data_IF_913842653845
#
_entry.id   IF_913842653845
#
_cell.length_a   1.000
_cell.length_b   1.000
_cell.length_c   1.000
_cell.angle_alpha   90.00
_cell.angle_beta   90.00
_cell.angle_gamma   90.00
#
_symmetry.space_group_name_H-M   'P 1'
#
loop_
_entity.id
_entity.type
_entity.pdbx_description
1 polymer ?
#
# COMPACT_ATOMS: atom_id res chain seq x y z
N UNK A 1 18.82 -7.54 -9.19
CA UNK A 1 18.22 -6.39 -9.13
C UNK A 1 19.37 -5.28 -9.37
N UNK A 2 18.83 -3.85 -9.88
CA UNK A 2 19.82 -3.06 -10.57
C UNK A 2 19.87 -1.75 -9.75
N UNK A 3 20.93 -0.89 -9.15
CA UNK A 3 20.99 -0.07 -8.88
C UNK A 3 20.57 1.53 -10.10
N UNK A 4 19.66 2.27 -9.64
CA UNK A 4 18.67 3.08 -10.41
C UNK A 4 20.04 4.80 -10.02
N UNK A 5 20.17 5.19 -10.88
CA UNK A 5 21.01 6.64 -10.65
C UNK A 5 22.13 6.68 -10.74
N UNK A 6 22.66 7.86 -11.15
CA UNK A 6 24.03 8.69 -11.50
C UNK A 6 24.40 8.93 -10.34
N UNK A 7 25.69 8.78 -10.13
CA UNK A 7 26.07 8.93 -8.61
C UNK A 7 26.46 10.57 -8.19
N UNK A 8 26.01 11.52 -9.09
CA UNK A 8 25.97 12.60 -8.30
C UNK A 8 24.60 13.87 -8.40
N UNK A 9 23.38 13.32 -8.40
CA UNK A 9 22.10 13.87 -7.53
C UNK A 9 21.04 12.78 -7.86
N UNK A 10 21.33 12.11 -6.25
CA UNK A 10 20.57 11.12 -6.01
C UNK A 10 19.93 11.45 -4.59
N UNK A 11 18.38 11.59 -4.72
CA UNK A 11 18.23 12.38 -3.26
C UNK A 11 17.82 10.90 -2.41
N UNK A 12 17.46 9.68 -2.76
CA UNK A 12 17.67 8.10 -2.28
C UNK A 12 18.29 7.09 -3.05
N UNK A 13 18.69 6.63 -1.98
CA UNK A 13 18.84 4.70 -2.43
C UNK A 13 17.65 4.46 -3.00
N UNK A 14 17.75 3.61 -4.58
CA UNK A 14 17.26 3.30 -4.97
C UNK A 14 17.92 2.22 -5.81
N UNK A 15 17.10 1.03 -5.75
CA UNK A 15 17.06 -0.21 -6.66
C UNK A 15 15.75 -0.59 -7.47
N UNK A 16 16.40 -1.26 -8.54
CA UNK A 16 14.77 -2.19 -9.51
C UNK A 16 15.18 -3.10 -9.51
N UNK A 17 14.17 -3.90 -8.89
CA UNK A 17 14.64 -5.63 -9.37
C UNK A 17 13.47 -6.00 -10.51
N UNK A 18 13.78 -7.27 -10.82
CA UNK A 18 13.19 -7.82 -12.14
C UNK A 18 13.06 -9.30 -11.89
N UNK A 19 11.76 -9.42 -11.66
CA UNK A 19 11.24 -10.83 -11.53
C UNK A 19 11.25 -11.86 -12.77
N UNK A 20 11.81 -13.46 -12.64
CA UNK A 20 12.13 -13.76 -13.84
C UNK A 20 9.85 -14.00 -14.26
N UNK A 21 10.76 -14.39 -15.92
CA UNK A 21 9.26 -14.76 -16.51
C UNK A 21 9.00 -16.34 -15.79
N UNK A 22 7.39 -16.46 -15.11
CA UNK A 22 7.02 -17.67 -14.39
C UNK A 22 6.13 -18.62 -15.43
N UNK A 23 5.48 -17.98 -16.84
CA UNK A 23 4.89 -18.63 -17.55
C UNK A 23 5.18 -19.96 -18.20
N UNK A 24 6.59 -19.86 -17.84
CA UNK A 24 7.00 -22.23 -18.19
C UNK A 24 6.31 -22.38 -17.07
N UNK A 25 6.03 -22.54 -15.76
CA UNK A 25 5.18 -22.65 -14.77
C UNK A 25 4.24 -22.67 -14.23
N UNK A 26 3.81 -21.46 -14.41
CA UNK A 26 2.38 -20.82 -13.36
C UNK A 26 1.84 -20.56 -15.09
N UNK A 27 0.34 -20.25 -14.23
CA UNK A 27 -0.80 -19.96 -15.38
C UNK A 27 -0.75 -18.46 -15.63
N UNK A 28 -0.17 -17.80 -14.97
CA UNK A 28 0.00 -15.99 -14.70
C UNK A 28 1.55 -15.89 -15.11
N UNK A 29 1.63 -14.67 -15.57
CA UNK A 29 3.03 -14.11 -15.82
C UNK A 29 3.39 -13.37 -14.53
N UNK A 30 3.54 -13.29 -13.42
CA UNK A 30 4.11 -12.33 -12.18
C UNK A 30 4.68 -11.18 -13.10
N UNK A 31 4.26 -10.24 -11.94
CA UNK A 31 4.52 -8.89 -12.19
C UNK A 31 6.15 -8.43 -12.19
N UNK A 32 6.69 -8.05 -13.53
CA UNK A 32 8.16 -8.15 -13.64
C UNK A 32 8.99 -6.75 -12.96
N UNK A 33 8.60 -5.62 -12.96
CA UNK A 33 9.24 -4.62 -11.53
C UNK A 33 8.58 -4.87 -10.26
N UNK A 34 9.47 -4.49 -9.81
CA UNK A 34 10.13 -4.21 -8.28
C UNK A 34 10.59 -2.48 -8.08
N UNK A 35 10.35 -2.12 -6.73
CA UNK A 35 11.52 -1.30 -6.65
C UNK A 35 11.30 -1.09 -5.25
N UNK A 36 12.81 -0.47 -4.68
CA UNK A 36 13.52 -0.56 -3.37
C UNK A 36 14.19 0.71 -2.70
N UNK A 37 13.50 1.98 -2.10
CA UNK A 37 14.24 2.70 -1.66
C UNK A 37 14.13 2.63 -0.16
N UNK A 38 15.01 3.57 0.41
CA UNK A 38 15.03 3.64 1.97
C UNK A 38 16.34 4.78 2.24
N UNK A 39 16.72 5.15 3.49
CA UNK A 39 17.83 6.09 3.65
C UNK A 39 18.95 5.72 3.51
N UNK A 40 19.48 4.42 3.73
CA UNK A 40 20.34 3.55 3.52
C UNK A 40 20.56 2.13 2.06
N UNK A 41 21.21 2.02 1.70
CA UNK A 41 21.24 1.45 0.37
C UNK A 41 21.20 -0.04 0.61
N UNK A 42 21.65 -0.60 1.78
CA UNK A 42 21.31 -2.09 1.92
C UNK A 42 19.54 -2.28 2.34
N UNK A 43 18.85 -1.31 2.92
CA UNK A 43 17.86 -1.66 3.49
C UNK A 43 17.02 -0.82 1.59
N UNK A 44 17.34 0.05 0.85
CA UNK A 44 17.13 -0.11 -0.44
C UNK A 44 16.83 -1.23 -1.14
N UNK A 45 18.08 -1.93 -1.27
CA UNK A 45 18.47 -3.21 -1.85
C UNK A 45 17.17 -4.71 -1.27
N UNK A 46 17.34 -4.55 -0.14
CA UNK A 46 16.46 -5.65 0.57
C UNK A 46 14.68 -5.53 0.46
N UNK A 47 14.70 -3.96 0.16
CA UNK A 47 13.00 -3.76 -0.31
C UNK A 47 12.60 -4.09 -1.63
N UNK A 48 13.94 -3.66 -2.54
CA UNK A 48 13.20 -4.25 -4.08
C UNK A 48 13.67 -5.57 -4.16
N UNK A 49 14.03 -6.41 -3.35
CA UNK A 49 14.59 -7.72 -3.49
C UNK A 49 13.29 -8.00 -2.97
N UNK A 50 12.76 -7.77 -2.16
CA UNK A 50 11.99 -8.12 -1.18
C UNK A 50 10.55 -7.86 -2.02
N UNK A 51 10.15 -6.89 -2.60
CA UNK A 51 9.23 -5.87 -3.41
C UNK A 51 9.04 -7.59 -4.46
N UNK A 52 10.26 -7.93 -4.91
CA UNK A 52 10.21 -9.19 -6.52
C UNK A 52 9.96 -10.47 -6.04
N UNK A 53 10.17 -10.54 -4.53
CA UNK A 53 10.14 -12.19 -4.30
C UNK A 53 8.44 -12.11 -3.87
N UNK A 54 7.83 -11.29 -3.36
CA UNK A 54 6.66 -10.91 -3.27
C UNK A 54 5.35 -11.04 -4.76
N UNK A 55 5.96 -9.86 -5.02
CA UNK A 55 5.03 -10.12 -6.54
C UNK A 55 5.36 -11.48 -7.91
N UNK A 56 6.30 -12.01 -7.32
CA UNK A 56 7.00 -13.76 -7.59
C UNK A 56 5.98 -14.76 -7.18
N UNK A 57 5.79 -14.98 -5.44
CA UNK A 57 4.83 -15.38 -5.10
C UNK A 57 3.77 -14.93 -5.20
N UNK A 58 3.05 -14.03 -5.59
CA UNK A 58 1.59 -13.66 -5.74
C UNK A 58 1.13 -14.30 -7.54
N UNK A 59 2.39 -14.19 -8.72
CA UNK A 59 1.88 -14.41 -10.26
C UNK A 59 2.09 -16.20 -9.95
N UNK A 60 2.62 -16.75 -9.17
CA UNK A 60 3.40 -18.50 -9.18
C UNK A 60 1.47 -18.91 -8.45
N UNK A 61 0.59 -19.81 -9.64
CA UNK A 61 -0.33 -20.55 -8.93
C UNK A 61 -0.16 -21.26 -10.85
N UNK A 62 -1.60 -22.16 -10.33
CA UNK A 62 -2.16 -23.46 -10.87
C UNK A 62 -3.97 -23.27 -11.02
N UNK A 63 -4.12 -22.79 -12.11
CA UNK A 63 -6.01 -22.59 -12.07
C UNK A 63 -6.36 -24.06 -12.20
N UNK A 64 -5.67 -24.85 -12.07
CA UNK A 64 -6.51 -26.51 -12.43
C UNK A 64 -6.21 -27.18 -10.81
N UNK A 65 -5.24 -26.47 -9.67
CA UNK A 65 -5.41 -26.83 -8.25
C UNK A 65 -5.96 -25.68 -7.59
N UNK A 66 -6.87 -25.04 -8.09
CA UNK A 66 -7.51 -23.85 -7.80
C UNK A 66 -8.94 -24.49 -7.13
N UNK A 67 -9.99 -24.28 -6.54
CA UNK A 67 -11.09 -25.03 -5.92
C UNK A 67 -12.07 -24.10 -6.32
N UNK A 68 -13.39 -24.70 -7.24
CA UNK A 68 -13.79 -23.64 -7.78
C UNK A 68 -15.71 -24.51 -7.64
N UNK A 69 -16.34 -23.12 -7.67
CA UNK A 69 -17.68 -23.14 -7.03
C UNK A 69 -18.71 -21.73 -7.16
N UNK A 70 -19.75 -21.63 -6.78
CA UNK A 70 -20.46 -20.36 -6.00
C UNK A 70 -20.51 -20.41 -4.47
N UNK A 71 -20.08 -19.01 -4.37
CA UNK A 71 -19.97 -19.15 -2.83
C UNK A 71 -20.84 -20.35 -1.96
N UNK A 72 -22.19 -20.39 -2.09
CA UNK A 72 -23.32 -20.95 -1.30
C UNK A 72 -23.13 -22.34 -1.46
N UNK A 73 -22.28 -22.83 -2.39
CA UNK A 73 -21.99 -24.23 -2.89
C UNK A 73 -20.56 -24.61 -1.78
N UNK A 74 -20.05 -23.84 -1.49
CA UNK A 74 -18.67 -24.39 -0.82
C UNK A 74 -18.71 -23.69 0.91
N UNK A 75 -18.07 -24.73 1.79
CA UNK A 75 -18.16 -24.21 3.22
C UNK A 75 -17.37 -23.22 3.40
N UNK A 76 -17.51 -22.72 4.64
CA UNK A 76 -16.48 -20.73 5.06
C UNK A 76 -15.87 -20.01 4.07
N UNK A 77 -16.47 -20.03 3.15
CA UNK A 77 -16.56 -18.86 1.68
C UNK A 77 -16.83 -17.61 2.66
N UNK A 78 -15.67 -16.85 2.26
CA UNK A 78 -15.71 -15.39 2.94
C UNK A 78 -16.86 -14.77 1.22
N UNK A 79 -17.76 -13.80 1.73
CA UNK A 79 -18.45 -13.47 0.51
C UNK A 79 -18.06 -12.34 0.12
N UNK A 80 -17.98 -12.61 -1.75
CA UNK A 80 -17.30 -11.40 -2.63
C UNK A 80 -18.02 -10.08 -2.38
N UNK A 81 -19.08 -10.15 -1.69
CA UNK A 81 -20.03 -9.04 -1.58
C UNK A 81 -19.92 -8.26 0.10
N UNK A 82 -18.95 -8.69 0.91
CA UNK A 82 -18.72 -8.19 2.02
C UNK A 82 -17.00 -7.32 1.35
N UNK A 83 -16.34 -7.27 0.03
CA UNK A 83 -15.68 -6.83 -0.32
C UNK A 83 -16.16 -5.42 -0.78
N UNK A 84 -15.59 -4.23 -0.94
CA UNK A 84 -15.50 -3.13 -1.72
C UNK A 84 -15.20 -3.65 -3.02
N UNK A 85 -16.24 -3.11 -4.02
CA UNK A 85 -16.47 -3.94 -5.02
C UNK A 85 -16.56 -2.95 -6.34
N UNK A 86 -15.68 -2.41 -7.33
CA UNK A 86 -16.12 -1.78 -8.47
C UNK A 86 -17.44 -2.25 -8.97
N UNK A 87 -17.33 -3.70 -9.60
CA UNK A 87 -18.83 -4.34 -10.01
C UNK A 87 -19.67 -5.51 -8.61
N UNK A 88 -21.03 -5.05 -8.76
CA UNK A 88 -21.40 -5.83 -7.58
C UNK A 88 -20.95 -7.60 -7.94
N UNK A 89 -20.59 -8.28 -6.70
CA UNK A 89 -20.60 -9.77 -7.36
C UNK A 89 -21.42 -10.50 -7.26
N UNK A 90 -22.18 -11.21 -8.44
CA UNK A 90 -23.24 -11.90 -8.75
C UNK A 90 -23.20 -13.44 -8.05
N UNK A 91 -24.28 -13.42 -6.38
CA UNK A 91 -23.87 -14.47 -5.87
C UNK A 91 -24.03 -15.85 -6.00
N UNK A 92 -24.68 -16.19 -7.25
CA UNK A 92 -24.90 -17.41 -8.05
C UNK A 92 -23.21 -17.88 -8.61
N UNK A 93 -22.61 -17.38 -9.19
CA UNK A 93 -21.68 -17.33 -9.98
C UNK A 93 -20.33 -17.83 -9.54
N UNK A 94 -20.05 -18.76 -10.53
CA UNK A 94 -18.56 -19.92 -9.96
C UNK A 94 -17.52 -19.00 -9.67
N UNK A 95 -16.74 -19.22 -9.18
CA UNK A 95 -15.39 -18.19 -8.94
C UNK A 95 -14.33 -19.60 -8.44
N UNK A 96 -12.85 -18.83 -8.51
CA UNK A 96 -12.31 -19.77 -8.23
C UNK A 96 -11.59 -18.99 -6.51
N UNK A 97 -11.19 -20.10 -5.96
CA UNK A 97 -11.21 -19.94 -4.25
C UNK A 97 -9.86 -20.66 -4.02
N UNK A 98 -9.20 -20.05 -2.98
CA UNK A 98 -7.72 -20.48 -2.46
C UNK A 98 -8.26 -20.60 -0.75
N UNK A 99 -7.38 -21.18 0.10
CA UNK A 99 -7.28 -21.26 1.43
C UNK A 99 -7.15 -20.13 1.47
N UNK A 100 -7.62 -19.87 3.27
CA UNK A 100 -7.04 -18.92 3.75
C UNK A 100 -7.59 -18.86 5.33
N UNK A 101 -6.91 -17.90 6.25
CA UNK A 101 -7.24 -18.34 7.68
C UNK A 101 -7.93 -16.57 8.20
N UNK A 102 -8.87 -16.60 9.16
CA UNK A 102 -9.66 -15.47 9.60
C UNK A 102 -8.55 -14.92 10.98
N UNK A 103 -7.74 -14.09 10.45
CA UNK A 103 -6.71 -14.03 11.52
C UNK A 103 -6.94 -13.46 12.79
N UNK A 104 -8.46 -13.40 13.22
CA UNK A 104 -8.43 -12.92 14.80
C UNK A 104 -8.94 -14.49 15.41
N UNK A 105 -9.73 -15.16 14.55
CA UNK A 105 -10.23 -16.73 15.39
C UNK A 105 -9.60 -18.03 14.69
N UNK A 106 -8.23 -17.56 14.00
CA UNK A 106 -7.38 -18.60 13.49
C UNK A 106 -8.71 -19.60 12.86
N UNK A 107 -9.77 -19.37 11.93
CA UNK A 107 -10.24 -20.40 11.28
C UNK A 107 -10.21 -20.33 9.74
N UNK A 108 -9.74 -21.39 8.94
CA UNK A 108 -9.73 -21.75 7.85
C UNK A 108 -11.27 -21.50 7.40
N UNK A 109 -10.69 -20.50 5.67
CA UNK A 109 -11.42 -19.89 4.92
C UNK A 109 -11.12 -20.09 3.76
N UNK A 110 -12.51 -20.10 2.96
CA UNK A 110 -12.40 -19.42 1.80
C UNK A 110 -12.22 -18.25 1.05
N UNK A 111 -11.09 -17.55 -0.03
CA UNK A 111 -10.72 -16.34 -0.35
C UNK A 111 -11.07 -16.43 -1.52
N UNK A 112 -11.69 -15.14 -2.18
CA UNK A 112 -11.68 -15.32 -3.72
C UNK A 112 -10.45 -15.45 -4.25
N UNK A 113 -10.09 -16.27 -5.29
CA UNK A 113 -8.66 -16.00 -5.46
C UNK A 113 -8.34 -15.19 -6.73
N UNK A 114 -9.07 -14.27 -6.99
CA UNK A 114 -8.92 -12.46 -7.81
C UNK A 114 -8.50 -11.66 -6.69
N UNK A 115 -8.51 -11.64 -5.67
CA UNK A 115 -8.24 -11.01 -4.18
C UNK A 115 -6.33 -11.06 -4.06
N UNK A 116 -6.51 -12.58 -3.94
CA UNK A 116 -5.37 -12.95 -3.63
C UNK A 116 -4.05 -13.10 -4.75
N UNK A 117 -4.46 -13.29 -6.00
CA UNK A 117 -3.31 -13.52 -6.83
C UNK A 117 -3.09 -11.73 -7.54
N UNK A 118 -1.87 -12.18 -8.17
CA UNK A 118 -1.53 -10.81 -9.15
C UNK A 118 -0.35 -11.30 -9.60
N UNK A 119 -0.89 -11.57 -11.10
CA UNK A 119 -2.23 -11.36 -11.71
C UNK A 119 -3.10 -12.15 -11.19
N UNK A 120 -4.53 -11.74 -10.97
CA UNK A 120 -5.40 -12.79 -10.65
C UNK A 120 -5.92 -13.93 -12.19
N UNK A 121 -6.29 -14.82 -11.37
CA UNK A 121 -7.14 -16.12 -12.65
C UNK A 121 -8.33 -15.61 -13.47
N UNK A 122 -9.01 -14.56 -12.74
CA UNK A 122 -10.19 -13.45 -13.13
C UNK A 122 -10.23 -12.45 -12.59
N UNK A 123 -11.17 -11.24 -13.09
CA UNK A 123 -11.21 -10.10 -12.64
C UNK A 123 -12.68 -9.57 -12.50
N UNK A 124 -13.47 -9.71 -11.68
CA UNK A 124 -15.02 -9.99 -11.63
C UNK A 124 -15.33 -8.62 -10.47
N UNK A 125 -14.66 -8.50 -9.50
CA UNK A 125 -14.96 -7.95 -8.20
C UNK A 125 -14.41 -6.48 -8.55
N UNK A 126 -13.08 -5.90 -8.52
CA UNK A 126 -12.69 -5.16 -8.80
C UNK A 126 -10.86 -5.14 -9.91
N UNK A 127 -10.79 -3.84 -10.40
CA UNK A 127 -9.37 -4.27 -11.08
C UNK A 127 -8.26 -4.81 -9.77
N UNK A 128 -6.78 -5.47 -10.30
CA UNK A 128 -6.02 -6.00 -9.61
C UNK A 128 -5.11 -4.96 -9.05
N UNK A 129 -4.62 -5.10 -7.47
CA UNK A 129 -4.24 -4.41 -7.10
C UNK A 129 -3.09 -5.20 -6.12
N UNK A 130 -1.97 -4.66 -5.59
CA UNK A 130 -0.70 -5.17 -5.01
C UNK A 130 -0.91 -5.07 -3.45
N UNK A 131 -1.84 -4.72 -2.85
CA UNK A 131 -2.37 -4.05 -1.49
C UNK A 131 -2.49 -5.15 -0.77
N UNK A 132 -1.97 -5.18 0.69
CA UNK A 132 -1.92 -6.45 1.52
C UNK A 132 -1.13 -7.56 0.93
N UNK A 133 -0.34 -7.50 -0.21
CA UNK A 133 0.70 -8.07 -0.19
C UNK A 133 1.87 -7.90 0.71
N UNK A 134 2.55 -9.02 1.30
CA UNK A 134 3.76 -8.91 2.20
C UNK A 134 4.57 -10.04 2.42
N UNK A 135 5.43 -9.68 2.27
CA UNK A 135 7.08 -10.28 2.44
C UNK A 135 7.67 -10.13 3.83
N UNK A 136 8.23 -11.40 4.39
CA UNK A 136 8.96 -11.13 5.81
C UNK A 136 9.92 -12.58 6.38
N UNK A 137 10.61 -12.11 6.75
CA UNK A 137 11.44 -13.61 7.31
C UNK A 137 10.71 -14.37 8.55
N UNK A 138 9.33 -14.36 8.10
CA UNK A 138 8.69 -15.28 8.96
C UNK A 138 7.04 -14.49 8.71
N UNK A 139 5.67 -15.73 9.27
CA UNK A 139 4.76 -15.54 8.89
C UNK A 139 3.97 -14.19 9.60
N UNK A 140 4.62 -13.29 10.80
CA UNK A 140 3.86 -12.56 11.42
C UNK A 140 4.70 -10.99 10.68
N UNK A 141 6.13 -11.29 10.10
CA UNK A 141 6.56 -10.17 9.87
C UNK A 141 5.69 -10.01 8.23
N UNK A 142 5.81 -10.82 7.58
CA UNK A 142 4.74 -10.69 6.30
C UNK A 142 3.76 -10.46 6.58
N UNK A 143 2.56 -11.04 7.36
CA UNK A 143 1.46 -10.26 7.84
C UNK A 143 1.61 -8.56 8.36
N UNK A 144 2.14 -8.11 8.97
CA UNK A 144 2.50 -6.67 9.61
C UNK A 144 2.64 -6.08 8.44
N UNK A 145 3.65 -6.57 7.34
CA UNK A 145 3.61 -5.68 5.91
C UNK A 145 2.76 -5.42 5.68
N UNK A 146 1.55 -6.70 5.05
CA UNK A 146 0.31 -6.56 3.96
C UNK A 146 -0.54 -5.69 4.92
N UNK A 147 -0.70 -6.12 6.33
CA UNK A 147 -1.86 -5.45 6.78
C UNK A 147 -1.49 -4.00 7.01
N UNK A 148 -0.23 -3.80 6.97
CA UNK A 148 -0.44 -2.34 7.72
C UNK A 148 -0.41 -1.09 6.16
N UNK A 149 0.07 -2.34 5.14
CA UNK A 149 -0.20 -1.55 3.53
C UNK A 149 -2.12 -1.20 3.27
N UNK A 150 -2.74 -2.11 3.63
CA UNK A 150 -4.29 -1.99 3.89
C UNK A 150 -4.15 -0.78 4.52
N UNK A 151 -3.94 -0.71 5.82
CA UNK A 151 -4.69 0.70 6.14
C UNK A 151 -3.97 1.71 5.99
N UNK A 152 -2.81 2.24 5.33
CA UNK A 152 -2.17 2.83 4.79
C UNK A 152 -3.21 3.18 3.53
N UNK A 153 -3.66 2.51 2.75
CA UNK A 153 -4.55 2.90 1.53
C UNK A 153 -5.81 2.99 1.94
N UNK A 154 -6.90 2.45 2.86
CA UNK A 154 -7.89 3.03 3.50
C UNK A 154 -7.92 4.31 4.11
N UNK A 155 -6.62 4.79 4.85
CA UNK A 155 -6.79 5.95 5.49
C UNK A 155 -6.38 6.95 4.24
N UNK A 156 -5.20 6.87 3.34
CA UNK A 156 -5.21 7.62 2.27
C UNK A 156 -6.53 8.26 1.12
N UNK A 157 -6.91 6.97 1.11
CA UNK A 157 -8.18 7.21 0.39
C UNK A 157 -9.58 8.14 1.02
N UNK A 158 -9.72 7.32 2.43
CA UNK A 158 -10.99 8.51 3.22
C UNK A 158 -10.41 9.62 3.46
N UNK A 159 -8.96 9.93 3.87
CA UNK A 159 -8.48 11.01 3.81
C UNK A 159 -9.00 12.48 2.50
N UNK A 160 -8.19 11.37 1.67
CA UNK A 160 -8.53 12.07 -0.02
C UNK A 160 -9.96 12.85 -0.15
N UNK A 161 -10.84 11.53 -0.38
CA UNK A 161 -12.11 11.50 -0.61
C UNK A 161 -13.37 12.30 0.47
N UNK A 162 -12.43 13.00 1.14
CA UNK A 162 -13.54 13.67 2.01
C UNK A 162 -12.61 15.09 2.67
N UNK A 163 -13.68 15.74 3.41
CA UNK A 163 -13.18 17.26 3.92
C UNK A 163 -12.35 17.39 5.21
N UNK A 164 -11.58 16.01 5.50
CA UNK A 164 -10.27 16.18 6.50
C UNK A 164 -9.53 16.49 6.09
N UNK A 165 -8.70 17.25 7.11
CA UNK A 165 -7.96 18.10 7.29
C UNK A 165 -6.60 17.77 7.62
N UNK A 166 -5.59 17.03 7.10
CA UNK A 166 -4.59 16.52 8.06
C UNK A 166 -3.72 17.40 8.58
N UNK A 167 -3.30 16.67 9.75
CA UNK A 167 -2.47 17.23 10.54
C UNK A 167 -0.82 17.43 10.06
N UNK A 168 -0.21 18.33 10.08
CA UNK A 168 1.12 17.99 9.97
C UNK A 168 1.72 17.23 11.11
N UNK A 169 3.16 16.53 10.87
CA UNK A 169 4.22 15.59 11.55
C UNK A 169 5.36 16.66 12.01
N UNK A 170 5.61 16.65 13.08
CA UNK A 170 7.15 16.90 13.22
C UNK A 170 7.81 15.58 13.37
N UNK A 171 8.64 15.35 12.49
CA UNK A 171 9.78 13.74 12.82
C UNK A 171 11.35 14.49 13.51
N UNK A 172 11.17 13.78 14.29
CA UNK A 172 12.64 13.61 14.80
C UNK A 172 13.62 12.54 15.06
N UNK A 173 13.97 11.62 13.93
CA UNK A 173 14.19 10.61 13.30
C UNK A 173 15.21 10.98 12.81
N UNK A 174 16.23 10.19 12.69
CA UNK A 174 17.90 10.12 11.73
C UNK A 174 18.00 10.28 10.59
N UNK A 175 17.22 8.80 9.79
CA UNK A 175 17.20 8.57 8.96
C UNK A 175 16.59 9.54 7.93
N UNK A 176 14.91 10.07 9.15
CA UNK A 176 14.21 10.86 8.39
C UNK A 176 15.10 12.36 7.87
N UNK A 177 15.50 13.11 9.03
CA UNK A 177 16.79 13.84 8.71
C UNK A 177 17.52 13.99 7.45
N UNK A 178 18.11 12.70 7.47
CA UNK A 178 18.86 12.11 6.55
C UNK A 178 18.41 12.70 5.02
N UNK A 179 17.02 12.11 4.57
CA UNK A 179 16.24 12.11 3.62
C UNK A 179 15.59 13.39 3.37
N UNK A 180 15.81 14.39 4.48
CA UNK A 180 15.22 15.52 3.88
C UNK A 180 16.32 16.32 3.90
N UNK A 181 17.38 16.25 4.61
CA UNK A 181 18.85 16.56 3.98
C UNK A 181 18.98 16.51 2.32
N UNK A 182 18.97 15.53 1.72
CA UNK A 182 19.06 14.90 0.41
C UNK A 182 18.14 15.51 -0.25
N UNK A 183 16.47 15.75 0.11
CA UNK A 183 15.33 16.40 -0.33
C UNK A 183 16.20 18.15 -0.76
N UNK A 184 16.50 18.51 0.37
CA UNK A 184 16.44 19.99 0.07
C UNK A 184 18.18 20.31 -1.03
N UNK A 185 18.72 18.93 -0.95
CA UNK A 185 19.74 19.79 -2.22
C UNK A 185 19.43 19.27 -3.35
N UNK A 186 18.01 19.01 -3.56
CA UNK A 186 17.19 19.15 -5.01
C UNK A 186 16.13 20.68 -4.85
N UNK A 187 16.23 21.29 -3.45
CA UNK A 187 15.68 22.26 -3.42
C UNK A 187 14.06 21.85 -3.54
N UNK A 188 14.03 20.98 -2.66
CA UNK A 188 12.14 20.34 -2.62
C UNK A 188 11.97 20.62 -1.07
N UNK A 189 11.01 20.89 -0.45
CA UNK A 189 10.66 21.18 0.46
C UNK A 189 9.84 19.70 0.85
N UNK A 190 9.69 19.44 2.09
CA UNK A 190 9.54 18.23 2.52
C UNK A 190 8.10 18.73 3.70
N UNK A 191 6.83 18.17 3.21
CA UNK A 191 5.89 18.32 4.22
C UNK A 191 5.15 16.84 4.77
N UNK A 192 5.40 16.95 6.03
CA UNK A 192 4.88 15.21 6.74
C UNK A 192 3.31 15.51 6.94
N UNK A 193 2.13 14.48 6.44
CA UNK A 193 1.17 14.62 6.86
C UNK A 193 0.48 13.70 7.71
N UNK A 194 0.04 13.56 8.48
CA UNK A 194 -0.93 12.51 9.47
C UNK A 194 -2.07 11.95 8.63
N UNK A 195 -2.44 11.58 8.31
CA UNK A 195 -3.95 10.64 8.08
C UNK A 195 -4.32 9.57 8.72
N UNK A 196 -4.18 9.37 9.79
CA UNK A 196 -4.55 8.55 10.66
C UNK A 196 -6.21 8.88 11.19
N UNK A 197 -6.71 7.86 10.80
CA UNK A 197 -8.54 8.18 11.44
C UNK A 197 -8.73 7.34 12.21
N UNK A 198 -9.61 6.50 12.12
CA UNK A 198 -10.12 5.06 12.81
C UNK A 198 -10.12 3.99 13.58
N UNK A 199 -8.37 3.84 12.40
CA UNK A 199 -7.87 2.69 12.78
C UNK A 199 -6.48 3.07 13.49
N UNK A 200 -6.32 2.80 15.05
CA UNK A 200 -5.11 3.69 15.47
C UNK A 200 -3.82 2.74 15.02
N UNK A 201 -3.48 2.83 14.18
CA UNK A 201 -1.94 2.60 13.55
C UNK A 201 -1.41 4.33 12.63
N UNK A 202 -0.73 4.49 13.01
CA UNK A 202 0.05 5.86 12.23
C UNK A 202 0.31 5.46 10.40
N UNK A 203 -0.63 6.37 10.19
CA UNK A 203 -0.60 6.24 8.45
C UNK A 203 -0.10 7.93 8.09
N UNK A 204 0.58 8.19 7.28
CA UNK A 204 1.89 9.11 7.26
C UNK A 204 2.01 9.50 5.97
N UNK A 205 1.25 10.51 5.26
CA UNK A 205 1.74 11.07 3.48
C UNK A 205 3.16 12.05 3.72
N UNK A 206 4.10 12.37 2.76
CA UNK A 206 4.83 12.68 2.44
C UNK A 206 4.70 13.38 1.30
N UNK A 207 4.44 14.68 1.68
CA UNK A 207 4.47 15.37 -0.05
C UNK A 207 6.14 16.04 -0.32
N UNK A 208 6.93 16.23 -1.50
CA UNK A 208 7.71 16.96 -1.65
C UNK A 208 7.62 17.87 -2.76
N UNK A 209 7.86 19.11 -2.62
CA UNK A 209 7.10 19.96 -4.13
C UNK A 209 8.51 21.06 -3.73
N UNK A 210 8.23 21.31 -5.10
CA UNK A 210 9.21 22.82 -5.52
C UNK A 210 8.70 23.32 -6.63
N UNK A 211 9.62 24.70 -7.28
CA UNK A 211 9.29 25.75 -7.98
C UNK A 211 9.29 25.08 -9.39
N UNK A 212 10.14 24.30 -9.30
CA UNK A 212 11.03 24.02 -10.63
C UNK A 212 10.31 22.53 -10.92
N UNK A 213 9.48 22.04 -11.98
CA UNK A 213 9.38 21.11 -12.60
C UNK A 213 10.37 19.49 -12.24
N UNK A 214 10.15 18.17 -11.81
CA UNK A 214 8.89 17.94 -11.03
C UNK A 214 8.31 18.60 -9.84
N UNK A 215 7.63 19.33 -9.93
CA UNK A 215 6.78 20.17 -8.55
C UNK A 215 6.42 19.35 -7.56
N UNK A 216 5.53 18.44 -7.81
CA UNK A 216 5.04 17.93 -7.00
C UNK A 216 5.17 16.53 -7.03
N UNK A 217 5.60 15.42 -5.89
CA UNK A 217 5.53 14.26 -5.51
C UNK A 217 4.74 13.86 -4.21
N UNK A 218 4.63 12.89 -3.94
CA UNK A 218 3.75 11.76 -3.10
C UNK A 218 4.18 10.31 -2.24
N UNK A 219 4.61 10.03 -1.19
CA UNK A 219 4.40 8.95 -1.21
C UNK A 219 3.61 8.52 0.63
N UNK A 220 3.35 7.21 0.50
CA UNK A 220 2.42 7.28 2.26
C UNK A 220 3.15 5.99 2.51
N UNK A 221 2.75 6.00 3.76
CA UNK A 221 2.75 4.63 4.61
C UNK A 221 2.12 4.35 6.04
N UNK A 222 2.55 3.21 6.18
CA UNK A 222 1.71 2.88 8.23
C UNK A 222 2.54 2.11 8.68
N UNK A 223 2.82 2.48 9.85
CA UNK A 223 3.89 2.08 10.87
C UNK A 223 3.37 2.16 12.19
N UNK A 224 3.52 1.07 13.26
CA UNK A 224 2.96 1.17 14.43
C UNK A 224 3.68 2.34 15.07
N UNK A 225 5.51 2.74 14.17
CA UNK A 225 6.42 3.49 14.81
C UNK A 225 5.79 4.54 13.66
N UNK A 226 4.93 5.98 14.00
CA UNK A 226 5.00 7.44 12.82
C UNK A 226 6.48 7.71 12.87
N UNK A 227 7.18 7.66 12.76
CA UNK A 227 8.79 8.38 12.41
C UNK A 227 8.86 7.51 11.74
N UNK A 228 8.79 5.91 11.58
CA UNK A 228 9.19 5.07 10.50
C UNK A 228 8.21 5.11 9.99
N UNK A 229 6.88 5.52 9.48
CA UNK A 229 6.02 5.63 8.57
C UNK A 229 6.16 6.61 7.93
N UNK A 230 6.36 7.81 8.66
CA UNK A 230 7.33 9.34 7.83
C UNK A 230 8.41 8.73 7.00
N UNK A 231 9.31 8.17 7.37
CA UNK A 231 10.70 7.73 6.74
C UNK A 231 10.19 6.92 5.38
N UNK A 232 9.37 6.21 5.63
CA UNK A 232 8.81 5.05 4.71
C UNK A 232 8.54 6.19 3.62
N UNK A 233 7.07 6.79 3.51
CA UNK A 233 7.05 7.88 3.12
C UNK A 233 7.78 8.49 2.24
N UNK A 234 8.63 9.71 2.92
CA UNK A 234 9.52 10.53 2.22
C UNK A 234 10.58 9.59 0.88
N UNK A 235 10.61 8.42 1.71
CA UNK A 235 11.43 8.08 0.68
C UNK A 235 10.59 7.32 -0.58
N UNK A 236 9.30 6.91 -0.63
CA UNK A 236 8.48 6.66 -1.75
C UNK A 236 7.59 7.92 -2.58
N UNK A 237 7.90 8.85 -1.52
CA UNK A 237 7.66 10.58 -2.35
C UNK A 237 9.21 11.03 -3.28
N UNK A 238 10.02 10.51 -2.62
CA UNK A 238 11.34 10.78 -3.52
C UNK A 238 11.74 9.65 -4.50
N UNK A 239 11.52 8.80 -4.42
CA UNK A 239 11.06 7.47 -5.50
C UNK A 239 10.03 8.05 -6.69
N UNK A 240 8.81 8.35 -6.23
CA UNK A 240 8.18 9.16 -7.72
C UNK A 240 8.53 10.24 -8.01
N UNK A 241 9.26 11.54 -7.23
CA UNK A 241 10.01 12.39 -7.56
C UNK A 241 11.01 12.23 -9.14
N UNK A 242 12.10 10.82 -8.66
CA UNK A 242 13.06 10.62 -9.47
C UNK A 242 12.39 9.92 -10.70
N UNK A 243 11.42 9.33 -10.54
CA UNK A 243 10.71 8.39 -11.62
C UNK A 243 10.40 9.99 -12.62
N UNK A 244 9.45 10.60 -12.39
CA UNK A 244 8.80 12.14 -12.89
C UNK A 244 10.01 12.28 -13.76
N UNK A 245 11.21 12.91 -12.47
CA UNK A 245 12.14 13.46 -13.29
C UNK A 245 13.48 13.06 -14.08
N UNK A 246 13.36 11.34 -14.37
CA UNK A 246 13.30 10.59 -15.54
C UNK A 246 12.39 10.32 -16.61
N UNK A 247 10.98 10.53 -16.02
CA UNK A 247 10.35 10.67 -17.79
C UNK A 247 10.67 11.89 -18.44
N UNK A 248 10.61 12.82 -17.92
CA UNK A 248 10.42 14.23 -18.09
C UNK A 248 8.94 14.22 -18.79
N UNK A 249 8.90 15.76 -18.72
CA UNK A 249 7.24 16.66 -19.01
C UNK A 249 6.07 16.22 -19.74
N UNK A 250 6.86 15.61 -20.89
CA UNK A 250 6.15 14.95 -21.96
C UNK A 250 5.74 13.87 -22.10
N UNK A 251 6.69 12.92 -21.55
CA UNK A 251 6.61 11.49 -21.13
C UNK A 251 5.50 11.45 -20.23
N UNK A 252 5.61 11.95 -18.79
CA UNK A 252 4.76 11.97 -17.37
C UNK A 252 3.34 12.51 -17.98
N UNK A 253 3.25 13.64 -19.13
CA UNK A 253 2.04 13.74 -19.26
C UNK A 253 1.71 12.57 -20.18
N UNK A 254 1.87 11.84 -20.74
CA UNK A 254 1.84 10.84 -21.99
C UNK A 254 1.47 9.61 -21.13
N UNK A 255 1.95 9.39 -19.91
CA UNK A 255 2.30 7.94 -19.02
C UNK A 255 0.89 7.69 -18.66
N UNK A 256 -0.34 8.35 -18.60
CA UNK A 256 -1.46 7.64 -18.02
C UNK A 256 -1.28 7.70 -16.76
N UNK A 257 -0.34 7.84 -15.80
CA UNK A 257 -0.26 7.38 -14.86
C UNK A 257 -0.80 8.71 -13.91
N UNK A 258 -0.42 8.94 -12.42
CA UNK A 258 -1.48 9.23 -11.38
C UNK A 258 -0.48 10.45 -10.87
N UNK A 259 0.99 9.70 -10.91
CA UNK A 259 2.07 10.91 -10.27
C UNK A 259 2.01 11.85 -11.60
N UNK A 260 2.13 11.23 -12.74
CA UNK A 260 2.18 12.42 -13.61
C UNK A 260 1.19 13.64 -13.66
N UNK A 261 0.05 13.28 -13.65
CA UNK A 261 -0.83 14.34 -13.84
C UNK A 261 -0.79 15.23 -12.73
N UNK A 262 -0.28 14.95 -11.32
CA UNK A 262 0.33 15.56 -9.83
C UNK A 262 1.58 16.45 -10.14
N UNK A 263 2.36 16.09 -11.20
CA UNK A 263 3.95 16.90 -11.65
C UNK A 263 3.92 17.88 -11.31
N UNK A 264 2.54 18.99 -11.84
CA UNK A 264 2.41 20.37 -12.10
C UNK A 264 2.44 20.74 -10.31
N UNK A 265 1.81 19.75 -9.43
CA UNK A 265 1.40 20.41 -8.11
C UNK A 265 -0.51 21.48 -8.17
N UNK A 266 -1.33 20.73 -9.17
CA UNK A 266 -2.31 21.50 -9.19
C UNK A 266 -3.05 21.71 -7.66
N UNK A 267 -4.49 22.27 -7.73
CA UNK A 267 -4.74 23.35 -6.62
C UNK A 267 -4.93 22.21 -5.07
N UNK A 268 -6.22 20.87 -5.81
CA UNK A 268 -6.28 19.95 -4.93
C UNK A 268 -5.27 19.76 -4.29
N UNK A 269 -3.65 19.31 -4.76
CA UNK A 269 -2.76 18.94 -3.99
C UNK A 269 -2.19 20.21 -3.45
N UNK A 270 -2.19 21.42 -3.62
CA UNK A 270 -1.82 22.49 -2.94
C UNK A 270 -2.39 22.60 -1.69
N UNK A 271 -4.11 22.33 -1.80
CA UNK A 271 -4.73 22.44 -0.61
C UNK A 271 -4.55 21.40 0.63
N UNK A 272 -4.22 20.07 -0.12
CA UNK A 272 -3.69 19.12 1.06
C UNK A 272 -2.10 19.39 1.87
N UNK A 273 -1.41 20.56 1.05
CA UNK A 273 -0.48 20.61 1.65
C UNK A 273 -0.54 22.20 2.53
N UNK A 274 -1.90 23.01 3.17
CA UNK A 274 -2.15 23.78 3.41
C UNK A 274 -2.26 23.11 5.26
N UNK A 275 -1.33 23.43 6.18
CA UNK A 275 -1.29 22.35 6.92
C UNK A 275 -1.41 23.54 8.83
N UNK A 276 -2.48 23.52 9.50
CA UNK A 276 -2.65 24.83 10.49
C UNK A 276 -1.96 24.23 11.80
N UNK A 277 -2.41 22.97 11.90
CA UNK A 277 -1.79 22.10 13.12
C UNK A 277 -0.90 20.96 12.86
N UNK A 278 0.53 21.39 13.81
CA UNK A 278 1.03 20.04 13.25
C UNK A 278 1.52 19.33 15.00
N UNK A 279 1.36 18.19 15.46
CA UNK A 279 2.04 17.09 15.75
C UNK A 279 3.03 16.81 16.39
N UNK A 280 3.86 16.54 17.10
CA UNK A 280 5.00 15.23 17.28
C UNK A 280 4.95 14.21 17.07
N UNK A 281 6.06 13.35 15.90
CA UNK A 281 5.92 11.93 15.86
C UNK A 281 5.55 10.81 16.81
N UNK A 282 6.05 11.58 17.99
CA UNK A 282 6.48 10.75 19.53
C UNK A 282 5.39 10.71 19.87
N UNK A 283 3.92 11.45 19.91
CA UNK A 283 2.48 11.24 20.35
C UNK A 283 1.76 10.72 19.33
N UNK A 284 2.03 10.09 18.45
CA UNK A 284 1.01 9.58 17.37
C UNK A 284 1.45 7.77 17.25
N UNK A 285 0.53 7.45 17.57
CA UNK A 285 0.75 5.72 18.10
C UNK A 285 1.39 5.24 19.86
N UNK A 286 1.72 4.24 19.88
CA UNK A 286 1.83 3.38 20.90
C UNK A 286 3.09 4.00 21.58
N UNK A 287 3.52 4.30 22.53
CA UNK A 287 4.86 4.75 23.12
C UNK A 287 5.97 4.01 22.76
N UNK A 288 6.08 2.70 22.55
CA UNK A 288 7.09 2.12 21.93
C UNK A 288 6.62 0.89 20.85
N UNK A 289 6.93 0.94 19.96
CA UNK A 289 6.14 0.38 18.74
C UNK A 289 6.57 -1.26 18.87
N UNK A 290 5.83 -1.97 18.92
CA UNK A 290 6.07 -3.09 19.24
C UNK A 290 6.54 -3.90 17.90
N UNK A 291 7.45 -4.97 17.98
CA UNK A 291 7.68 -5.71 16.89
C UNK A 291 7.36 -7.53 16.94
N UNK A 292 7.46 -8.09 15.58
CA UNK A 292 7.14 -9.17 15.18
C UNK A 292 6.10 -9.70 15.55
N UNK A 293 5.66 -10.72 16.52
CA UNK A 293 4.05 -11.42 16.46
C UNK A 293 3.32 -10.16 17.48
N UNK A 294 3.92 -9.31 18.38
CA UNK A 294 3.37 -8.22 19.33
C UNK A 294 2.91 -7.13 18.63
N UNK A 295 3.54 -6.75 17.42
CA UNK A 295 3.11 -5.86 16.33
C UNK A 295 1.85 -6.26 15.56
N UNK A 296 1.96 -7.49 15.10
CA UNK A 296 0.85 -8.33 14.60
C UNK A 296 -0.57 -7.75 14.89
N UNK A 297 -0.33 -8.78 16.73
CA UNK A 297 -1.45 -8.59 17.65
C UNK A 297 -2.05 -7.39 17.70
N UNK A 298 -1.18 -6.07 17.88
CA UNK A 298 -1.39 -4.64 17.95
C UNK A 298 -2.37 -4.76 16.97
N UNK A 299 -2.19 -4.94 15.35
CA UNK A 299 -2.46 -4.06 14.20
C UNK A 299 -3.87 -4.99 14.61
N UNK A 300 -4.14 -6.30 14.96
CA UNK A 300 -5.65 -7.00 14.68
C UNK A 300 -6.21 -6.61 15.34
N UNK A 301 -5.51 -5.98 17.05
CA UNK A 301 -6.43 -5.40 18.01
C UNK A 301 -7.17 -3.71 17.45
N UNK A 302 -6.89 -2.83 16.81
CA UNK A 302 -6.89 -1.74 16.34
C UNK A 302 -7.63 -2.65 14.65
N UNK A 303 -8.05 -2.93 14.01
CA UNK A 303 -8.65 -3.70 13.06
C UNK A 303 -9.80 -3.95 13.90
N UNK A 304 -9.58 -4.72 14.69
CA UNK A 304 -11.13 -5.32 15.69
C UNK A 304 -12.10 -3.67 16.20
N UNK A 305 -11.09 -3.44 16.88
CA UNK A 305 -11.56 -1.71 17.21
C UNK A 305 -12.75 -0.88 16.45
N UNK A 306 -11.98 -1.05 15.15
CA UNK A 306 -12.79 -0.28 13.86
C UNK A 306 -13.87 -1.26 13.12
N UNK A 307 -13.98 -2.41 13.86
CA UNK A 307 -15.23 -3.64 13.37
C UNK A 307 -14.51 -4.02 12.02
N UNK A 308 -13.09 -4.33 11.63
CA UNK A 308 -12.79 -4.77 10.45
C UNK A 308 -12.11 -6.05 10.52
N UNK A 309 -12.55 -7.26 10.22
CA UNK A 309 -12.01 -8.53 10.04
C UNK A 309 -11.17 -8.42 9.22
N UNK A 310 -10.40 -9.11 9.56
CA UNK A 310 -8.72 -9.28 8.59
C UNK A 310 -8.48 -11.19 8.44
N UNK A 311 -8.42 -10.92 6.62
CA UNK A 311 -7.92 -11.97 6.44
C UNK A 311 -6.50 -12.84 6.20
N UNK A 312 -5.97 -13.74 5.50
CA UNK A 312 -4.98 -13.55 4.93
C UNK A 312 -4.57 -15.33 4.07
N UNK A 313 -4.15 -15.39 2.86
CA UNK A 313 -3.76 -16.44 2.51
C UNK A 313 -2.43 -17.04 2.46
N UNK A 314 -1.64 -17.66 2.20
CA UNK A 314 -0.30 -18.10 2.25
C UNK A 314 -0.03 -18.28 0.66
N UNK A 315 1.26 -17.45 0.11
CA UNK A 315 1.79 -16.95 -1.17
C UNK A 315 2.78 -17.64 -1.65
N UNK A 316 3.71 -17.79 -0.52
CA UNK A 316 4.92 -18.27 -0.38
C UNK A 316 5.13 -20.09 -1.00
N UNK A 317 5.77 -19.99 -2.46
CA UNK A 317 6.60 -21.36 -3.12
C UNK A 317 7.65 -21.78 -2.41
N UNK A 318 7.81 -22.69 -2.65
CA UNK A 318 8.47 -23.49 -2.28
C UNK A 318 9.82 -23.64 -2.09
N UNK A 319 10.58 -22.97 -3.47
CA UNK A 319 11.55 -21.51 -2.99
C UNK A 319 11.96 -20.76 -2.60
N UNK A 320 11.13 -19.89 -2.39
CA UNK A 320 11.05 -18.77 -1.62
C UNK A 320 11.15 -18.81 0.20
N UNK A 321 10.38 -20.29 0.40
CA UNK A 321 10.32 -20.73 1.70
C UNK A 321 11.75 -21.26 1.39
N UNK A 322 12.44 -21.74 1.32
CA UNK A 322 13.79 -22.22 1.11
C UNK A 322 14.56 -21.58 1.35
N UNK A 323 14.45 -20.20 0.99
CA UNK A 323 15.44 -18.89 1.40
C UNK A 323 15.37 -18.40 2.57
N UNK A 324 13.89 -18.57 3.29
CA UNK A 324 13.61 -18.09 4.57
C UNK A 324 12.90 -17.61 4.66
N UNK A 325 12.12 -17.46 3.47
CA UNK A 325 10.71 -15.90 3.47
C UNK A 325 9.83 -16.71 3.31
N UNK A 326 8.68 -16.00 3.92
CA UNK A 326 7.24 -16.22 3.70
C UNK A 326 6.69 -15.09 3.00
N UNK A 327 5.28 -15.31 2.49
CA UNK A 327 4.89 -14.32 0.97
C UNK A 327 3.40 -14.53 1.67
N UNK A 328 2.52 -13.69 1.57
CA UNK A 328 1.19 -13.41 2.19
C UNK A 328 0.76 -12.67 1.30
N UNK A 329 -1.14 -12.52 1.54
CA UNK A 329 -2.10 -11.55 0.72
C UNK A 329 -2.88 -11.47 2.45
N UNK A 330 -2.51 -10.51 2.75
CA UNK A 330 -3.61 -9.51 3.69
C UNK A 330 -4.59 -8.97 3.07
N UNK A 331 -6.08 -9.43 3.58
CA UNK A 331 -7.21 -9.04 2.88
C UNK A 331 -8.03 -8.19 4.31
N UNK A 332 -8.67 -6.98 4.05
CA UNK A 332 -9.88 -6.48 4.94
C UNK A 332 -10.90 -6.17 3.97
N UNK A 333 -12.15 -7.00 4.38
CA UNK A 333 -12.70 -6.70 2.92
C UNK A 333 -13.67 -5.18 3.05
N UNK A 334 -13.88 -4.77 4.18
CA UNK A 334 -14.68 -3.50 4.33
C UNK A 334 -13.73 -2.23 4.19
N UNK A 335 -13.12 -2.27 4.44
CA UNK A 335 -11.42 -1.31 3.90
C UNK A 335 -11.42 -1.18 2.67
N UNK A 336 -11.58 0.42 2.64
CA UNK A 336 -11.58 1.25 1.46
C UNK A 336 -10.15 1.26 0.66
N UNK A 337 -9.91 0.03 -0.66
CA UNK A 337 -9.06 -0.07 -1.09
C UNK A 337 -8.85 1.32 -2.05
N UNK A 338 -7.41 1.39 -2.53
CA UNK A 338 -7.17 2.15 -3.81
C UNK A 338 -7.42 1.75 -5.25
N UNK A 339 -7.60 2.78 -5.99
CA UNK A 339 -7.93 2.29 -7.33
C UNK A 339 -7.59 3.32 -8.72
N UNK A 340 -7.03 2.56 -9.55
CA UNK A 340 -6.37 3.63 -10.63
C UNK A 340 -7.07 3.74 -12.02
N UNK A 341 -8.31 3.01 -11.78
CA UNK A 341 -9.75 3.11 -13.05
C UNK A 341 -10.52 4.55 -12.41
N UNK A 342 -11.82 4.40 -12.49
CA UNK A 342 -12.78 5.11 -12.02
C UNK A 342 -12.94 4.86 -10.94
N UNK A 343 -13.46 5.86 -9.69
CA UNK A 343 -13.56 6.18 -8.86
C UNK A 343 -14.59 4.97 -7.82
N UNK A 344 -14.79 3.97 -6.83
CA UNK A 344 -15.71 3.33 -6.57
C UNK A 344 -15.08 3.45 -5.16
N UNK A 345 -16.10 3.38 -3.96
CA UNK A 345 -16.41 3.79 -2.43
C UNK A 345 -17.10 2.69 -2.05
N UNK A 346 -16.72 2.19 -0.55
CA UNK A 346 -16.85 1.17 0.33
C UNK A 346 -17.93 1.96 1.60
N UNK A 347 -19.02 1.65 1.91
CA UNK A 347 -19.50 2.37 3.19
C UNK A 347 -18.66 3.17 3.95
N UNK A 348 -17.48 2.53 4.20
CA UNK A 348 -16.06 3.39 5.26
C UNK A 348 -15.91 5.01 4.58
N UNK A 349 -15.57 4.96 3.36
CA UNK A 349 -15.49 5.93 2.38
C UNK A 349 -16.65 7.47 3.25
N UNK A 350 -17.65 6.95 3.34
CA UNK A 350 -18.42 7.92 3.77
C UNK A 350 -18.86 7.66 5.00
N UNK A 351 -18.76 6.42 5.86
CA UNK A 351 -18.89 6.59 7.65
C UNK A 351 -18.21 6.82 8.37
N UNK A 352 -16.60 6.64 7.95
CA UNK A 352 -15.49 6.80 8.87
C UNK A 352 -15.34 8.77 8.87
N UNK A 353 -15.34 9.86 7.83
CA UNK A 353 -15.47 10.30 8.11
C UNK A 353 -16.28 11.18 8.51
N UNK A 354 -17.67 11.02 8.41
CA UNK A 354 -18.73 11.35 9.08
C UNK A 354 -18.55 11.21 10.49
N UNK A 355 -18.04 10.69 10.98
CA UNK A 355 -18.16 10.00 12.35
C UNK A 355 -16.76 10.90 13.11
N UNK A 356 -16.20 11.52 12.07
CA UNK A 356 -14.67 12.75 13.14
C UNK A 356 -15.22 13.66 12.38
N UNK A 357 -16.22 13.85 11.96
CA UNK A 357 -17.27 15.26 11.13
C UNK A 357 -16.69 16.41 10.30
N UNK A 358 -16.12 14.98 9.24
CA UNK A 358 -15.92 15.66 7.73
C UNK A 358 -17.27 14.97 6.99
N UNK A 359 -17.27 14.98 5.86
CA UNK A 359 -17.83 15.35 4.67
C UNK A 359 -17.26 14.13 3.53
N UNK A 360 -17.93 13.35 2.95
CA UNK A 360 -17.52 12.87 2.03
C UNK A 360 -17.41 13.77 0.55
N UNK A 361 -16.00 13.13 -0.03
CA UNK A 361 -16.67 14.18 -1.39
C UNK A 361 -15.83 13.16 -2.85
N UNK A 362 -16.90 12.78 -2.86
CA UNK A 362 -16.38 11.43 -4.17
C UNK A 362 -16.31 12.15 -5.84
N UNK A 363 -16.71 13.40 -5.43
CA UNK A 363 -16.41 14.32 -6.65
C UNK A 363 -14.93 14.78 -6.57
N UNK A 364 -14.05 14.48 -5.90
CA UNK A 364 -12.80 15.43 -5.69
C UNK A 364 -11.83 14.93 -7.08
N UNK A 365 -10.96 15.54 -7.28
CA UNK A 365 -9.80 14.94 -8.04
C UNK A 365 -9.55 13.87 -7.96
N UNK A 366 -9.16 12.81 -8.78
CA UNK A 366 -8.62 11.73 -8.28
C UNK A 366 -7.18 11.64 -7.53
N UNK A 367 -6.78 10.67 -6.81
CA UNK A 367 -5.66 10.42 -5.36
C UNK A 367 -4.35 10.72 -6.43
N UNK A 368 -3.70 11.42 -5.47
CA UNK A 368 -2.26 11.56 -6.24
C UNK A 368 -1.72 10.45 -5.75
N UNK A 369 -1.69 9.35 -4.70
CA UNK A 369 -1.30 8.28 -4.38
C UNK A 369 -0.74 7.32 -5.44
N UNK A 370 0.59 6.84 -5.41
CA UNK A 370 1.13 6.27 -5.88
C UNK A 370 0.35 4.38 -5.85
#
# INVERSE_FOLDING_TARGET
VQEVGEAESFPVPYYLARVCDTSGFSDATAGRDAAGVAAGWDAAFMKALGEGLERYCAGVYRTDALETGAPAALPETVNPSAFVCETTPEPSASRYWVAGEHLESGSEVRLPAELVYYPPPEERIRPPITTGLGLGNGGAEALVAGLTEVVERDAAMLAWYSTFEPLGLRVEDEDFAELVGRARSEDLSVTPLLLTQDVDVPVVAVCVHRSEWPRFAVGSAADLDASRAATGALAEALQNWVELRGMGPERAADAGGRIGHYADLPDAAADFLDVETTVPASTVGPAAAPSGTAALRKILEELSSADLAAYAARLTTQDVATLGFEAVRALVPSAQPLFFGEPYFGERARTVPASLGYEHEPDRPHHPFP
#
